data_IF_800836359112
#
_entry.id   IF_800836359112
#
_cell.length_a   1.000
_cell.length_b   1.000
_cell.length_c   1.000
_cell.angle_alpha   90.00
_cell.angle_beta   90.00
_cell.angle_gamma   90.00
#
_symmetry.space_group_name_H-M   'P 1'
#
loop_
_entity.id
_entity.type
_entity.pdbx_description
1 polymer ?
#
# COMPACT_ATOMS: atom_id res chain seq x y z
N UNK A 1 -0.15 17.26 3.39
CA UNK A 1 0.58 15.70 2.04
C UNK A 1 -0.31 14.80 2.61
N UNK A 2 -0.21 13.93 1.36
CA UNK A 2 -0.85 12.92 0.92
C UNK A 2 -0.14 11.63 1.19
N UNK A 3 -1.03 10.67 0.90
CA UNK A 3 -0.16 8.98 0.99
C UNK A 3 -0.10 8.26 -0.03
N UNK A 4 0.81 7.69 -0.77
CA UNK A 4 0.29 6.89 -1.97
C UNK A 4 0.62 6.10 -2.24
N UNK A 5 0.47 4.60 -1.15
CA UNK A 5 0.78 3.30 -1.22
C UNK A 5 -0.20 3.10 -1.75
N UNK A 6 -1.46 3.54 -1.97
CA UNK A 6 -2.57 3.15 -2.99
C UNK A 6 -2.86 3.52 -4.39
N UNK A 7 -2.50 2.49 -5.46
CA UNK A 7 -2.58 3.15 -6.66
C UNK A 7 -3.63 3.81 -7.62
N UNK A 8 -4.70 3.15 -6.75
CA UNK A 8 -5.97 3.46 -7.33
C UNK A 8 -6.13 4.77 -6.64
N UNK A 9 -6.28 4.68 -5.27
CA UNK A 9 -6.38 6.36 -4.88
C UNK A 9 -5.18 7.78 -5.58
N UNK A 10 -3.97 7.12 -5.48
CA UNK A 10 -3.36 8.02 -5.40
C UNK A 10 -3.51 8.66 -7.31
N UNK A 11 -4.00 7.65 -8.45
CA UNK A 11 -4.54 7.78 -9.60
C UNK A 11 -5.62 8.81 -9.96
N UNK A 12 -6.75 8.22 -9.11
CA UNK A 12 -7.92 9.30 -8.94
C UNK A 12 -7.64 11.03 -8.76
N UNK A 13 -6.86 11.08 -7.49
CA UNK A 13 -6.36 12.05 -6.73
C UNK A 13 -5.55 13.25 -7.74
N UNK A 14 -4.32 12.34 -8.72
CA UNK A 14 -3.89 13.28 -9.99
C UNK A 14 -4.97 13.61 -10.90
N UNK A 15 -5.67 12.73 -11.22
CA UNK A 15 -5.98 12.96 -12.15
C UNK A 15 -7.85 14.05 -12.28
N UNK A 16 -8.42 13.86 -10.82
CA UNK A 16 -9.09 14.66 -10.43
C UNK A 16 -8.66 15.72 -9.91
N UNK A 17 -7.64 16.11 -9.00
CA UNK A 17 -7.42 17.53 -8.54
C UNK A 17 -6.04 17.39 -8.94
N UNK A 18 -5.39 17.97 -10.00
CA UNK A 18 -4.04 17.61 -10.72
C UNK A 18 -3.44 19.05 -9.41
N UNK A 19 -4.05 19.86 -9.23
CA UNK A 19 -3.31 21.22 -8.15
C UNK A 19 -2.96 20.52 -7.14
N UNK A 20 -3.18 18.84 -6.43
CA UNK A 20 -2.56 18.10 -5.11
C UNK A 20 -1.56 17.43 -5.73
N UNK A 21 -1.38 17.05 -7.03
CA UNK A 21 -0.07 16.67 -7.40
C UNK A 21 1.08 16.61 -7.13
N UNK A 22 1.48 17.78 -6.26
CA UNK A 22 2.62 18.10 -5.36
C UNK A 22 2.60 17.75 -4.01
N UNK A 23 1.79 17.26 -3.21
CA UNK A 23 1.11 17.58 -2.30
C UNK A 23 0.73 15.60 -1.94
N UNK A 24 1.44 14.95 -3.19
CA UNK A 24 0.86 13.86 -3.32
C UNK A 24 2.68 13.10 -2.84
N UNK A 25 2.51 11.97 -2.10
CA UNK A 25 4.02 11.26 -1.40
C UNK A 25 4.59 11.03 -2.66
N UNK A 26 5.76 10.78 -2.70
CA UNK A 26 6.75 10.26 -4.30
C UNK A 26 7.46 9.19 -3.63
N UNK A 27 7.02 8.67 -2.71
CA UNK A 27 7.58 7.40 -2.02
C UNK A 27 7.04 6.40 -2.63
N UNK A 28 7.61 5.67 -2.70
CA UNK A 28 8.01 3.72 -3.49
C UNK A 28 7.00 3.34 -2.19
N UNK A 29 5.96 2.51 -3.50
CA UNK A 29 5.14 1.81 -2.43
C UNK A 29 5.88 0.87 -1.99
N UNK A 30 5.62 -0.07 -0.99
CA UNK A 30 6.09 -1.51 0.05
C UNK A 30 6.59 -2.24 -0.72
N UNK A 31 5.37 -2.46 -1.94
CA UNK A 31 5.77 -3.67 -3.11
C UNK A 31 7.26 -3.15 -3.77
N UNK A 32 7.09 -2.39 -4.33
CA UNK A 32 7.78 -1.44 -4.99
C UNK A 32 9.35 -1.41 -4.07
N UNK A 33 9.44 -0.91 -3.21
CA UNK A 33 10.40 -0.64 -2.20
C UNK A 33 11.10 -2.17 -1.72
N UNK A 34 10.00 -3.34 -1.76
CA UNK A 34 10.61 -4.62 -1.05
C UNK A 34 11.55 -5.19 -2.27
N UNK A 35 10.73 -5.13 -3.26
CA UNK A 35 10.94 -5.75 -4.63
C UNK A 35 12.72 -5.21 -5.21
N UNK A 36 12.74 -3.68 -4.76
CA UNK A 36 14.36 -2.89 -5.26
C UNK A 36 15.01 -3.62 -4.51
N UNK A 37 14.75 -3.88 -3.05
CA UNK A 37 15.56 -3.80 -2.01
C UNK A 37 16.38 -5.83 -2.26
N UNK A 38 15.21 -6.60 -2.67
CA UNK A 38 15.53 -7.93 -2.61
C UNK A 38 16.29 -7.86 -4.01
N UNK A 39 15.97 -7.56 -4.76
CA UNK A 39 17.14 -6.90 -6.72
C UNK A 39 17.92 -6.66 -6.09
N UNK A 40 18.54 -5.95 -5.20
CA UNK A 40 19.71 -5.10 -4.88
C UNK A 40 20.58 -6.18 -3.86
N UNK A 41 20.09 -7.16 -3.00
CA UNK A 41 20.88 -8.76 -2.42
C UNK A 41 20.87 -9.13 -3.96
N UNK A 42 19.94 -10.15 -4.40
CA UNK A 42 19.99 -11.17 -5.31
C UNK A 42 19.62 -9.93 -6.89
N UNK A 43 20.10 -9.61 -7.63
CA UNK A 43 19.86 -9.38 -9.53
C UNK A 43 19.09 -10.56 -10.22
N UNK A 44 18.96 -11.68 -9.72
CA UNK A 44 18.66 -12.94 -10.50
C UNK A 44 17.51 -13.50 -9.91
N UNK A 45 16.91 -12.96 -8.52
CA UNK A 45 15.68 -13.07 -8.59
C UNK A 45 14.17 -12.70 -8.84
N UNK A 46 13.40 -13.60 -8.89
CA UNK A 46 12.13 -13.24 -9.39
C UNK A 46 11.07 -12.65 -8.57
N UNK A 47 10.83 -11.59 -8.89
CA UNK A 47 9.67 -11.09 -7.28
C UNK A 47 7.84 -11.09 -7.94
N UNK A 48 7.24 -11.92 -6.97
CA UNK A 48 5.91 -12.06 -7.33
C UNK A 48 5.41 -11.72 -6.05
N UNK A 49 4.46 -10.69 -6.34
CA UNK A 49 3.93 -10.24 -5.51
C UNK A 49 2.45 -10.50 -5.12
N UNK A 50 2.13 -11.07 -4.25
CA UNK A 50 0.28 -11.60 -3.65
C UNK A 50 -0.19 -10.56 -2.72
N UNK A 51 -1.78 -10.44 -3.15
CA UNK A 51 -2.04 -9.60 -2.35
C UNK A 51 -3.72 -9.16 -2.99
N UNK A 52 -4.71 -8.49 -2.54
CA UNK A 52 -5.93 -8.59 -2.95
C UNK A 52 -6.50 -6.79 -3.95
N UNK A 53 -4.70 -6.66 -4.45
CA UNK A 53 -5.13 -5.25 -4.96
C UNK A 53 -5.28 -5.67 -6.64
N UNK A 54 -5.91 -5.53 -7.34
CA UNK A 54 -5.64 -5.17 -9.18
C UNK A 54 -5.00 -4.47 -9.82
N UNK A 55 -5.17 -3.17 -9.05
CA UNK A 55 -4.87 -1.84 -9.32
C UNK A 55 -3.15 -1.76 -9.02
N UNK A 56 -2.73 -3.02 -8.15
CA UNK A 56 -1.19 -3.37 -8.38
C UNK A 56 -0.73 -3.95 -9.36
N UNK A 57 -0.90 -4.45 -10.10
CA UNK A 57 -0.97 -5.08 -11.78
C UNK A 57 -0.38 -3.88 -12.46
N UNK A 58 -1.61 -2.84 -12.33
CA UNK A 58 -0.91 -1.24 -13.08
C UNK A 58 -0.03 -0.62 -12.85
N UNK A 59 0.39 -0.59 -11.50
CA UNK A 59 1.41 0.12 -10.81
C UNK A 59 2.62 -0.86 -11.72
N UNK A 60 3.05 -2.00 -11.39
CA UNK A 60 4.10 -3.15 -11.98
C UNK A 60 4.37 -2.76 -13.03
N UNK A 61 3.19 -2.60 -14.09
CA UNK A 61 3.41 -2.37 -15.45
C UNK A 61 3.78 -0.99 -16.34
N UNK A 62 3.89 0.12 -14.23
CA UNK A 62 4.72 0.77 -15.13
C UNK A 62 5.95 1.52 -15.56
N UNK A 63 6.30 1.79 -16.98
CA UNK A 63 8.06 2.07 -17.17
C UNK A 63 9.12 2.16 -15.99
N UNK A 64 8.88 2.97 -15.35
CA UNK A 64 9.92 2.76 -14.08
C UNK A 64 9.59 1.91 -12.78
N UNK A 65 9.25 1.06 -13.12
CA UNK A 65 8.85 -0.14 -12.12
C UNK A 65 8.91 -1.69 -12.49
N UNK A 66 8.20 -1.39 -14.07
CA UNK A 66 7.92 -3.16 -14.02
C UNK A 66 9.00 -3.60 -14.33
N UNK A 67 10.39 -3.23 -14.31
CA UNK A 67 11.66 -4.45 -14.08
C UNK A 67 11.66 -4.48 -12.23
N UNK A 68 11.02 -4.22 -11.52
CA UNK A 68 11.01 -4.57 -10.31
C UNK A 68 10.43 -5.13 -10.13
N UNK A 69 9.10 -5.77 -10.25
CA UNK A 69 8.12 -6.30 -9.72
C UNK A 69 8.00 -7.38 -11.06
N UNK A 70 8.58 -8.44 -11.03
CA UNK A 70 7.53 -9.57 -12.11
C UNK A 70 6.64 -9.89 -12.44
N UNK A 71 5.78 -10.31 -11.66
CA UNK A 71 4.39 -11.39 -11.29
C UNK A 71 3.36 -10.35 -10.00
N UNK A 72 2.16 -9.65 -10.36
CA UNK A 72 1.42 -9.81 -9.47
C UNK A 72 0.25 -10.37 -9.55
N UNK A 73 0.13 -10.98 -8.70
CA UNK A 73 -1.65 -12.11 -8.01
C UNK A 73 -2.11 -11.64 -7.21
N UNK A 74 -3.78 -11.80 -7.64
CA UNK A 74 -4.55 -11.40 -6.54
C UNK A 74 -5.24 -12.81 -5.73
N UNK A 75 -5.39 -12.66 -4.62
CA UNK A 75 -5.53 -14.23 -3.84
C UNK A 75 -6.31 -14.70 -4.52
N UNK A 76 -7.54 -14.51 -4.93
CA UNK A 76 -8.34 -15.26 -6.04
C UNK A 76 -7.39 -16.14 -7.03
N UNK A 77 -6.41 -15.23 -8.18
CA UNK A 77 -5.76 -15.50 -8.60
C UNK A 77 -4.58 -16.99 -7.89
N UNK A 78 -4.15 -16.38 -6.84
CA UNK A 78 -3.58 -17.67 -6.58
C UNK A 78 -4.06 -18.70 -5.54
N UNK A 79 -5.55 -18.68 -5.14
CA UNK A 79 -6.44 -19.49 -4.85
C UNK A 79 -6.31 -20.76 -6.43
N UNK A 80 -7.03 -20.04 -7.10
CA UNK A 80 -6.90 -20.93 -8.36
C UNK A 80 -5.96 -21.44 -8.95
N UNK A 81 -4.95 -21.00 -8.40
CA UNK A 81 -3.60 -22.08 -9.08
C UNK A 81 -3.45 -23.11 -7.37
N UNK A 82 -3.95 -22.59 -6.85
CA UNK A 82 -3.75 -23.96 -5.34
C UNK A 82 -4.56 -25.22 -6.17
N UNK A 83 -5.96 -24.84 -6.35
CA UNK A 83 -7.23 -25.26 -6.91
C UNK A 83 -6.71 -26.33 -8.10
N UNK A 84 -5.97 -25.54 -8.91
CA UNK A 84 -5.06 -26.40 -10.48
C UNK A 84 -4.23 -27.77 -10.29
N UNK A 85 -3.45 -27.36 -8.60
CA UNK A 85 -2.44 -28.23 -7.98
C UNK A 85 -3.28 -29.32 -7.13
N UNK A 86 -4.44 -29.06 -6.94
CA UNK A 86 -4.86 -29.35 -5.60
C UNK A 86 -3.93 -29.79 -4.25
N UNK A 87 -3.62 -28.72 -4.52
CA UNK A 87 -3.09 -28.02 -2.95
C UNK A 87 -4.50 -27.72 -2.15
N UNK A 88 -4.15 -28.49 -0.56
CA UNK A 88 -5.41 -28.23 -0.06
C UNK A 88 -4.40 -27.74 1.67
N UNK A 89 -4.83 -27.02 2.47
CA UNK A 89 -4.59 -26.31 3.47
C UNK A 89 -4.86 -27.50 4.71
N UNK A 90 -5.20 -28.01 4.51
CA UNK A 90 -5.73 -28.94 5.91
C UNK A 90 -4.86 -30.21 5.55
N UNK A 91 -4.14 -30.22 4.11
CA UNK A 91 -3.17 -31.49 4.33
C UNK A 91 -1.27 -30.92 4.94
N UNK A 92 -1.89 -29.64 5.02
CA UNK A 92 -0.27 -28.92 5.50
C UNK A 92 0.06 -29.64 6.53
N UNK A 93 0.94 -30.29 7.03
CA UNK A 93 1.45 -30.78 8.21
C UNK A 93 1.98 -29.42 9.20
N UNK A 94 1.22 -29.21 10.63
CA UNK A 94 1.18 -28.31 11.71
C UNK A 94 3.01 -27.86 11.71
N UNK A 95 3.56 -28.87 11.91
CA UNK A 95 5.28 -28.91 12.11
C UNK A 95 5.61 -28.06 11.23
N UNK A 96 4.84 -27.89 10.04
CA UNK A 96 5.73 -27.00 8.48
C UNK A 96 5.13 -25.69 8.97
N UNK A 97 4.43 -25.00 9.73
CA UNK A 97 3.72 -23.90 10.32
C UNK A 97 4.94 -22.99 10.55
N UNK A 98 5.45 -21.92 9.77
CA UNK A 98 6.25 -20.97 10.07
C UNK A 98 5.83 -19.42 10.94
N UNK A 99 5.89 -19.33 11.88
CA UNK A 99 5.22 -18.11 13.19
C UNK A 99 6.06 -17.12 11.75
N UNK A 100 4.81 -16.26 11.60
CA UNK A 100 4.69 -14.71 10.60
C UNK A 100 5.00 -13.82 11.57
N UNK A 101 6.76 -13.70 12.78
CA UNK A 101 7.14 -12.87 13.72
C UNK A 101 7.79 -11.98 13.50
N UNK A 102 8.37 -11.88 12.37
CA UNK A 102 9.28 -10.74 11.88
C UNK A 102 8.80 -9.00 11.31
N UNK A 103 7.39 -9.02 11.05
CA UNK A 103 6.61 -7.91 11.13
C UNK A 103 6.97 -6.86 12.08
N UNK A 104 7.06 -5.81 11.90
CA UNK A 104 6.71 -4.36 13.37
C UNK A 104 5.38 -4.45 13.12
N UNK A 105 4.87 -4.06 14.08
CA UNK A 105 3.35 -3.63 14.60
C UNK A 105 3.03 -2.56 13.82
N UNK A 106 4.02 -1.35 13.17
CA UNK A 106 3.39 -0.60 11.84
C UNK A 106 3.01 -1.83 10.88
N UNK A 107 4.00 -2.36 10.70
CA UNK A 107 3.85 -3.75 9.10
C UNK A 107 2.83 -3.91 8.99
N UNK A 108 2.13 -4.61 10.46
CA UNK A 108 1.48 -5.41 10.45
C UNK A 108 -0.42 -4.82 10.03
N UNK A 109 -0.27 -3.42 10.66
CA UNK A 109 -1.14 -2.89 10.87
C UNK A 109 -1.68 -2.14 9.24
N UNK A 110 -0.56 -2.27 8.55
CA UNK A 110 -0.37 -0.72 7.83
C UNK A 110 -1.17 -0.95 6.31
N UNK A 111 -2.18 -1.80 6.38
CA UNK A 111 -2.99 -2.59 5.56
C UNK A 111 -4.25 -1.95 5.67
N UNK A 112 -4.61 -1.82 6.77
CA UNK A 112 -6.04 -1.35 7.51
C UNK A 112 -5.97 0.52 7.55
N UNK A 113 -7.61 0.56 7.19
CA UNK A 113 -7.42 2.12 7.17
C UNK A 113 -6.92 2.96 8.29
N UNK A 114 -6.11 3.96 7.83
CA UNK A 114 -5.13 4.47 8.84
C UNK A 114 -4.51 3.78 9.53
N UNK A 115 -3.68 3.16 9.14
CA UNK A 115 -2.59 2.03 9.22
C UNK A 115 -1.19 2.68 8.55
N UNK A 116 -1.34 3.33 7.56
CA UNK A 116 0.02 3.79 6.75
C UNK A 116 -0.07 5.58 7.37
N UNK A 117 -1.12 5.88 7.71
CA UNK A 117 -0.80 7.54 8.05
C UNK A 117 -0.44 6.97 9.49
N UNK A 118 -0.90 5.57 10.25
CA UNK A 118 -0.32 5.72 11.79
C UNK A 118 1.29 5.30 11.79
N UNK A 119 1.33 4.48 10.85
CA UNK A 119 3.27 3.69 10.69
C UNK A 119 4.50 5.55 9.90
N UNK A 120 3.02 6.17 9.23
CA UNK A 120 4.19 7.78 8.93
C UNK A 120 4.30 8.84 10.59
N UNK A 121 2.96 8.27 10.96
CA UNK A 121 3.32 9.08 12.54
C UNK A 121 3.88 8.78 13.43
N UNK A 122 4.42 7.40 13.54
CA UNK A 122 4.95 6.58 14.50
C UNK A 122 6.30 6.63 13.76
N UNK A 123 6.92 6.75 12.62
CA UNK A 123 8.13 7.24 12.14
C UNK A 123 8.91 8.99 12.83
N UNK A 124 7.52 9.81 12.58
CA UNK A 124 8.01 11.31 12.79
C UNK A 124 7.77 11.06 14.78
N UNK A 125 7.08 10.29 15.13
CA UNK A 125 7.67 10.47 16.03
C UNK A 125 9.08 10.03 17.27
N UNK A 126 9.34 8.89 16.66
CA UNK A 126 11.10 8.61 16.40
C UNK A 126 11.99 9.45 15.80
N UNK A 127 11.39 10.24 15.55
CA UNK A 127 12.65 11.44 15.14
C UNK A 127 12.26 12.90 15.48
N UNK A 128 11.47 13.12 15.75
CA UNK A 128 11.00 13.86 17.03
C UNK A 128 9.26 14.10 17.31
N UNK A 129 9.51 13.64 19.08
CA UNK A 129 8.75 13.22 19.82
C UNK A 129 7.45 13.96 20.25
N UNK A 130 7.40 15.24 20.24
CA UNK A 130 7.22 16.53 20.33
C UNK A 130 6.57 17.20 19.27
N UNK A 131 6.50 16.53 17.86
CA UNK A 131 5.57 16.59 17.17
C UNK A 131 3.98 16.76 16.80
N UNK A 132 3.51 17.18 16.60
CA UNK A 132 1.77 17.12 16.61
C UNK A 132 1.55 16.93 14.96
N UNK A 133 1.17 15.89 14.77
CA UNK A 133 0.80 15.27 13.39
C UNK A 133 -0.41 15.34 13.32
N UNK A 134 -1.23 16.29 12.50
CA UNK A 134 -2.94 15.62 12.17
C UNK A 134 -3.25 15.12 10.89
N UNK A 135 -3.90 14.15 11.38
CA UNK A 135 -3.86 13.30 10.32
C UNK A 135 -5.70 13.02 10.02
N UNK A 136 -5.98 12.86 8.77
CA UNK A 136 -7.15 12.07 7.88
C UNK A 136 -7.36 11.30 7.15
N UNK A 137 -8.09 10.44 7.59
CA UNK A 137 -8.20 9.07 6.46
C UNK A 137 -9.39 8.70 6.25
N UNK A 138 -9.76 8.27 4.81
CA UNK A 138 -10.83 8.09 3.88
C UNK A 138 -10.32 6.60 3.02
N UNK A 139 -11.70 5.81 2.75
CA UNK A 139 -11.72 4.05 2.29
C UNK A 139 -12.95 4.76 1.35
N UNK A 140 -12.96 4.36 0.33
CA UNK A 140 -13.46 4.45 -0.92
C UNK A 140 -13.68 4.82 -1.78
N UNK A 141 -13.42 5.07 -3.63
CA UNK A 141 -12.89 6.41 -3.47
C UNK A 141 -13.99 7.36 -3.47
N UNK A 142 -15.15 7.13 -3.41
CA UNK A 142 -16.01 8.48 -3.24
C UNK A 142 -15.79 8.95 -1.91
N UNK A 143 -15.46 8.82 -0.42
CA UNK A 143 -15.22 9.21 0.53
C UNK A 143 -13.82 9.90 0.86
N UNK A 144 -12.69 8.98 -0.34
CA UNK A 144 -11.57 9.82 -0.63
C UNK A 144 -11.67 11.20 -1.75
N UNK A 145 -12.54 11.06 -2.56
CA UNK A 145 -13.05 12.69 -3.47
C UNK A 145 -13.28 13.35 -2.48
N UNK A 146 -14.84 13.15 -1.14
CA UNK A 146 -15.00 14.06 -0.21
C UNK A 146 -14.14 14.07 0.21
N UNK A 147 -13.21 13.69 0.87
CA UNK A 147 -11.98 14.35 1.65
C UNK A 147 -11.28 15.61 0.79
N UNK A 148 -10.62 15.52 -0.23
CA UNK A 148 -10.05 16.23 -1.22
C UNK A 148 -10.60 17.53 -1.79
N UNK A 149 -12.27 17.10 -2.24
CA UNK A 149 -12.89 18.31 -1.99
C UNK A 149 -12.94 19.39 -0.46
N UNK A 150 -12.88 18.44 0.51
CA UNK A 150 -13.02 19.27 1.95
C UNK A 150 -11.44 19.95 1.99
N UNK A 151 -10.33 19.01 1.18
CA UNK A 151 -9.21 19.89 1.44
C UNK A 151 -8.70 21.13 0.53
N UNK A 152 -9.33 20.87 -0.50
CA UNK A 152 -9.61 22.10 -1.70
C UNK A 152 -10.12 23.61 -1.02
N UNK A 153 -11.21 23.03 0.00
CA UNK A 153 -12.17 24.34 0.98
C UNK A 153 -10.81 24.73 2.38
N UNK A 154 -9.89 24.13 2.13
CA UNK A 154 -9.01 24.59 3.55
C UNK A 154 -9.28 24.01 4.41
N UNK A 155 -9.90 23.00 4.82
CA UNK A 155 -10.31 22.51 6.01
C UNK A 155 -8.87 21.39 6.40
N UNK A 156 -8.66 20.76 5.55
CA UNK A 156 -7.28 19.55 6.32
C UNK A 156 -6.03 20.31 5.80
N UNK A 157 -5.66 21.35 6.40
CA UNK A 157 -4.21 22.63 6.04
C UNK A 157 -3.52 21.76 7.32
N UNK A 158 -2.55 21.15 6.89
CA UNK A 158 -1.20 20.90 7.48
C UNK A 158 -1.76 19.75 8.20
N UNK A 159 -2.62 18.55 7.29
CA UNK A 159 -2.82 17.55 7.30
C UNK A 159 -2.51 16.45 6.70
N UNK A 160 -1.45 15.32 7.18
CA UNK A 160 -1.58 14.17 6.42
C UNK A 160 -2.73 13.24 6.15
N UNK A 161 -2.73 13.42 4.53
CA UNK A 161 -3.99 12.29 4.12
C UNK A 161 -3.74 11.32 4.36
N UNK A 162 -4.76 10.45 4.32
CA UNK A 162 -4.67 9.12 3.78
C UNK A 162 -5.70 8.83 2.71
N UNK A 163 -5.78 7.92 1.28
CA UNK A 163 -6.55 7.17 1.03
C UNK A 163 -6.82 5.90 0.63
N UNK A 164 -7.56 5.14 0.57
CA UNK A 164 -7.51 3.76 0.45
C UNK A 164 -8.88 3.83 -0.28
N UNK A 165 -8.58 3.07 -1.92
CA UNK A 165 -9.55 2.81 -2.85
C UNK A 165 -10.68 1.92 -2.11
N UNK A 166 -10.50 0.62 -1.23
CA UNK A 166 -10.90 -0.52 -0.69
C UNK A 166 -11.45 0.13 1.00
N UNK A 167 -12.70 -0.27 0.57
CA UNK A 167 -13.20 -0.60 2.21
C UNK A 167 -12.57 -1.07 2.83
N UNK A 168 -12.51 -0.45 4.56
CA UNK A 168 -11.67 -0.95 5.67
C UNK A 168 -10.04 -1.41 5.24
N UNK A 169 -9.81 -0.58 3.95
CA UNK A 169 -8.16 -0.30 3.48
C UNK A 169 -7.78 -1.89 2.45
N UNK A 170 -6.77 -2.30 2.56
CA UNK A 170 -5.89 -2.69 1.25
C UNK A 170 -6.25 -4.56 1.87
#
# INVERSE_FOLDING_TARGET
MATSCCPAWSVMAKKLFPQFTDYISMALTPMVLTARLQKQKDPSCRIAFIGPCAAKKLEASRRSIRSDVDFVLTFEELQGMFEAKNVRFEDIPKEEEVPLNQGTGAGRGFAVTGGVAGAVVDAIHRMDPDREVKVASAEGLDNCKKMLLLAKAGKYNGYLLEGMACPGGC
#
